data_IF_278718352074
#
_entry.id   IF_278718352074
#
_cell.length_a   1.000
_cell.length_b   1.000
_cell.length_c   1.000
_cell.angle_alpha   90.00
_cell.angle_beta   90.00
_cell.angle_gamma   90.00
#
_symmetry.space_group_name_H-M   'P 1'
#
loop_
_entity.id
_entity.type
_entity.pdbx_description
1 polymer ?
#
# COMPACT_ATOMS: atom_id res chain seq x y z
N UNK A 1 63.28 63.57 20.37
CA UNK A 1 62.88 62.41 20.92
C UNK A 1 61.18 62.50 21.20
N UNK A 2 60.29 63.84 20.52
CA UNK A 2 59.39 64.66 21.10
C UNK A 2 58.67 64.17 19.58
N UNK A 3 58.97 64.09 18.74
CA UNK A 3 58.37 64.14 17.28
C UNK A 3 57.35 62.91 16.78
N UNK A 4 58.39 61.77 17.19
CA UNK A 4 57.95 60.75 16.72
C UNK A 4 56.90 59.92 17.28
N UNK A 5 56.51 60.41 18.57
CA UNK A 5 55.39 60.18 19.34
C UNK A 5 53.76 60.95 18.81
N UNK A 6 54.42 62.07 18.55
CA UNK A 6 53.07 63.19 17.53
C UNK A 6 52.46 62.50 16.66
N UNK A 7 53.24 61.89 15.56
CA UNK A 7 53.37 61.34 14.46
C UNK A 7 53.00 59.80 14.41
N UNK A 8 52.88 59.01 15.95
CA UNK A 8 52.22 57.78 16.19
C UNK A 8 50.96 58.27 16.39
N UNK A 9 50.47 59.33 17.35
CA UNK A 9 48.98 59.41 18.07
C UNK A 9 48.39 59.96 16.98
N UNK A 10 49.10 61.53 16.26
CA UNK A 10 48.23 61.13 14.83
C UNK A 10 47.49 60.42 13.73
N UNK A 11 48.55 59.16 13.73
CA UNK A 11 47.99 57.52 12.79
C UNK A 11 47.01 57.10 13.70
N UNK A 12 46.90 57.29 14.85
CA UNK A 12 46.44 56.37 15.67
C UNK A 12 44.79 56.90 16.09
N UNK A 13 44.62 58.63 15.72
CA UNK A 13 43.55 59.26 15.68
C UNK A 13 42.72 59.06 14.29
N UNK A 14 43.39 59.36 13.18
CA UNK A 14 43.19 58.71 11.99
C UNK A 14 42.19 57.25 11.88
N UNK A 15 43.07 56.27 12.17
CA UNK A 15 42.60 55.13 11.90
C UNK A 15 41.24 55.24 12.86
N UNK A 16 40.74 55.76 14.00
CA UNK A 16 39.91 55.43 14.90
C UNK A 16 38.84 56.68 14.10
N UNK A 17 39.16 57.49 13.41
CA UNK A 17 38.08 58.04 12.69
C UNK A 17 37.51 57.62 11.37
N UNK A 18 38.77 56.90 10.46
CA UNK A 18 38.38 56.35 9.74
C UNK A 18 37.10 55.06 10.04
N UNK A 19 37.52 53.96 11.08
CA UNK A 19 36.74 53.23 11.70
C UNK A 19 35.56 53.75 12.08
N UNK A 20 34.99 55.38 12.56
CA UNK A 20 34.20 55.50 13.07
C UNK A 20 33.20 55.95 12.12
N UNK A 21 33.68 56.39 10.70
CA UNK A 21 33.24 56.59 9.47
C UNK A 21 33.02 55.35 8.89
N UNK A 22 33.16 54.36 8.43
CA UNK A 22 32.82 53.18 8.15
C UNK A 22 31.55 52.75 8.92
N UNK A 23 31.89 52.66 10.38
CA UNK A 23 30.37 51.83 11.04
C UNK A 23 29.39 52.89 10.85
N UNK A 24 29.64 54.11 10.55
CA UNK A 24 28.32 54.74 10.33
C UNK A 24 28.32 55.02 8.96
N UNK A 25 28.63 54.68 8.38
CA UNK A 25 28.15 54.88 6.42
C UNK A 25 27.59 53.03 6.54
N UNK A 26 27.97 51.99 7.39
CA UNK A 26 27.00 50.65 7.64
C UNK A 26 25.97 50.94 8.21
N UNK A 27 25.73 51.73 9.04
CA UNK A 27 24.62 52.52 9.78
C UNK A 27 23.72 53.43 8.60
N UNK A 28 23.97 53.81 7.66
CA UNK A 28 23.36 54.45 6.88
C UNK A 28 22.96 53.72 5.72
N UNK A 29 23.72 52.32 5.06
CA UNK A 29 22.95 51.64 4.27
C UNK A 29 21.62 50.71 5.08
N UNK A 30 21.58 50.84 6.18
CA UNK A 30 20.23 49.95 6.99
C UNK A 30 19.00 50.92 6.52
N UNK A 31 18.39 50.72 5.63
CA UNK A 31 16.76 51.13 5.36
C UNK A 31 15.83 51.25 6.57
N UNK A 32 16.21 50.57 7.79
CA UNK A 32 15.44 50.87 8.64
C UNK A 32 15.97 52.12 9.58
N UNK A 33 16.81 52.45 9.57
CA UNK A 33 17.36 54.06 9.85
C UNK A 33 16.63 55.56 9.48
N UNK A 34 16.67 54.64 8.28
CA UNK A 34 15.32 56.38 7.49
C UNK A 34 13.94 56.50 7.90
N UNK A 35 13.40 55.67 8.37
CA UNK A 35 12.35 54.90 9.66
C UNK A 35 12.21 55.74 10.57
N UNK A 36 13.05 55.90 11.48
CA UNK A 36 13.28 56.42 12.70
C UNK A 36 13.99 57.83 13.04
N UNK A 37 12.79 58.29 13.30
CA UNK A 37 12.48 59.80 13.75
C UNK A 37 12.46 59.91 15.82
N UNK A 38 13.56 61.49 15.95
CA UNK A 38 13.79 61.64 17.21
C UNK A 38 12.55 61.55 18.21
N UNK A 39 12.00 61.65 18.92
CA UNK A 39 11.05 61.94 20.08
C UNK A 39 10.02 63.41 19.51
N UNK A 40 11.00 63.98 18.88
CA UNK A 40 10.52 65.38 18.79
C UNK A 40 10.20 65.34 17.13
N UNK A 41 10.31 64.67 16.35
CA UNK A 41 9.72 64.44 15.06
C UNK A 41 10.95 65.47 14.18
N UNK A 42 11.61 66.10 14.75
CA UNK A 42 13.01 67.31 13.75
C UNK A 42 13.64 66.33 12.93
N UNK A 43 13.65 65.63 13.24
CA UNK A 43 15.39 65.02 12.15
C UNK A 43 15.15 63.59 12.16
N UNK A 44 15.17 62.81 10.94
CA UNK A 44 15.26 61.81 10.78
C UNK A 44 16.91 61.12 11.35
N UNK A 45 16.81 59.84 11.87
CA UNK A 45 17.96 59.21 12.24
C UNK A 45 19.26 58.97 10.79
N UNK A 46 18.29 59.11 9.71
CA UNK A 46 19.43 59.18 8.54
C UNK A 46 20.15 60.34 8.30
N UNK A 47 19.15 61.44 8.26
CA UNK A 47 20.12 62.87 8.43
C UNK A 47 20.64 63.34 9.46
N UNK A 48 20.40 62.29 10.60
CA UNK A 48 21.57 63.00 11.41
C UNK A 48 22.77 62.03 11.46
N UNK A 49 22.54 60.64 10.70
CA UNK A 49 23.77 60.28 10.84
C UNK A 49 24.61 60.55 9.33
N UNK A 50 23.72 61.07 8.52
CA UNK A 50 24.53 61.80 7.40
C UNK A 50 25.29 62.92 7.59
N UNK A 51 24.82 63.68 8.67
CA UNK A 51 25.19 65.46 9.09
C UNK A 51 26.54 64.83 9.89
N UNK A 52 26.63 63.77 10.50
CA UNK A 52 27.66 63.29 11.42
C UNK A 52 29.00 62.87 10.88
N UNK A 53 28.59 61.85 9.48
CA UNK A 53 29.35 61.49 8.74
C UNK A 53 30.18 62.43 7.87
N UNK A 54 29.17 63.82 7.40
CA UNK A 54 30.03 64.42 6.69
C UNK A 54 30.88 65.45 7.72
N UNK A 55 30.57 65.75 8.81
CA UNK A 55 31.26 66.35 9.76
C UNK A 55 32.37 65.28 9.98
N UNK A 56 32.53 64.10 10.01
CA UNK A 56 33.77 63.43 10.92
C UNK A 56 34.76 63.19 9.35
N UNK A 57 33.92 63.47 7.64
CA UNK A 57 34.82 63.26 6.98
C UNK A 57 36.04 64.74 6.69
N UNK A 58 34.95 65.96 7.53
CA UNK A 58 35.74 67.08 7.33
C UNK A 58 36.49 67.44 8.20
N UNK A 59 36.51 66.79 9.46
CA UNK A 59 38.07 66.61 10.37
C UNK A 59 38.59 65.80 9.85
N UNK A 60 38.44 64.45 9.17
CA UNK A 60 40.09 64.10 8.14
C UNK A 60 40.18 64.28 7.19
N UNK A 61 39.65 65.91 6.34
CA UNK A 61 39.73 66.66 5.44
C UNK A 61 41.41 67.43 6.28
N UNK A 62 40.87 67.68 7.43
CA UNK A 62 41.36 68.97 8.14
C UNK A 62 42.83 68.42 8.64
N UNK A 63 42.66 66.81 9.21
CA UNK A 63 43.65 65.74 9.83
C UNK A 63 44.54 65.43 8.81
N UNK A 64 44.26 65.77 7.31
CA UNK A 64 45.54 64.94 6.52
C UNK A 64 45.50 66.81 5.98
N UNK A 65 45.49 67.97 6.35
CA UNK A 65 46.14 69.22 5.81
C UNK A 65 46.78 69.79 6.78
N UNK A 66 46.85 69.56 8.06
CA UNK A 66 47.36 69.95 9.36
C UNK A 66 47.63 68.93 10.57
N UNK A 67 48.67 68.01 10.55
CA UNK A 67 48.92 66.85 11.29
C UNK A 67 49.43 67.63 12.53
N UNK A 68 49.56 69.15 12.90
CA UNK A 68 50.24 69.39 13.76
C UNK A 68 49.05 69.93 14.93
N UNK A 69 47.79 69.76 14.22
CA UNK A 69 46.54 70.67 15.12
C UNK A 69 46.23 69.67 16.22
N UNK A 70 46.55 68.62 16.40
CA UNK A 70 45.92 67.17 17.39
C UNK A 70 46.26 67.67 18.50
N UNK A 71 47.34 68.67 19.07
CA UNK A 71 47.76 68.87 20.34
C UNK A 71 46.87 70.16 21.02
N UNK A 72 45.59 70.72 20.29
CA UNK A 72 45.11 71.28 20.70
C UNK A 72 43.45 70.90 21.08
N UNK A 73 43.35 69.62 20.59
CA UNK A 73 41.78 69.65 20.73
C UNK A 73 41.40 68.23 22.05
N UNK A 74 42.41 68.11 22.70
CA UNK A 74 42.52 67.47 23.89
C UNK A 74 42.50 68.23 25.23
N UNK A 75 42.40 69.24 24.75
CA UNK A 75 42.08 70.59 26.14
C UNK A 75 40.77 70.57 26.50
N UNK A 76 40.04 70.69 27.61
CA UNK A 76 38.47 71.13 28.30
C UNK A 76 38.87 72.24 28.24
N UNK A 77 39.61 73.43 27.17
CA UNK A 77 39.62 74.57 27.64
C UNK A 77 39.18 75.38 25.84
N UNK A 78 38.23 75.24 25.24
CA UNK A 78 37.04 75.52 24.30
C UNK A 78 36.17 76.01 24.81
N UNK A 79 35.68 76.57 25.95
CA UNK A 79 35.62 77.66 26.71
C UNK A 79 35.61 78.61 27.60
N UNK A 80 36.91 78.54 27.79
CA UNK A 80 37.45 79.38 28.33
C UNK A 80 38.74 80.55 27.61
N UNK A 81 38.25 80.46 26.42
CA UNK A 81 39.26 81.35 25.50
C UNK A 81 38.06 81.99 24.86
N UNK A 82 37.07 83.12 25.37
CA UNK A 82 36.34 83.88 24.78
C UNK A 82 36.50 85.10 26.07
N UNK A 83 37.48 85.31 27.03
CA UNK A 83 37.62 86.80 27.45
C UNK A 83 39.43 87.60 27.16
N UNK A 84 39.61 87.72 25.77
CA UNK A 84 40.37 88.49 25.28
C UNK A 84 40.17 89.31 23.58
N UNK A 85 39.51 90.07 24.42
CA UNK A 85 38.89 91.16 24.19
C UNK A 85 38.52 92.50 24.68
N UNK A 86 39.88 93.75 24.51
CA UNK A 86 39.79 94.85 24.77
C UNK A 86 40.90 95.75 25.08
N UNK A 87 42.31 95.04 24.86
CA UNK A 87 43.34 96.16 24.58
C UNK A 87 42.34 97.56 23.89
N UNK A 88 42.14 98.72 24.36
CA UNK A 88 42.40 99.94 23.68
C UNK A 88 40.84 101.27 24.39
N UNK A 89 42.03 101.25 25.54
CA UNK A 89 41.36 102.86 26.63
C UNK A 89 42.46 103.39 27.33
N UNK A 90 43.24 104.27 26.55
CA UNK A 90 43.97 105.37 27.55
C UNK A 90 43.25 105.51 28.67
N UNK A 91 44.10 105.65 29.83
CA UNK A 91 43.23 106.13 31.38
C UNK A 91 43.68 105.54 32.20
N UNK A 92 44.30 106.04 32.82
CA UNK A 92 44.58 105.92 34.38
C UNK A 92 43.32 105.59 35.65
N UNK A 93 42.35 104.72 35.09
CA UNK A 93 41.21 104.18 35.76
C UNK A 93 41.66 103.31 36.59
N UNK A 94 42.63 103.69 37.78
CA UNK A 94 42.32 102.44 39.21
C UNK A 94 41.44 102.17 39.78
N UNK A 95 40.86 100.64 39.27
CA UNK A 95 39.76 99.97 39.68
C UNK A 95 39.98 100.03 41.13
N UNK A 96 39.34 100.61 41.98
CA UNK A 96 39.42 100.44 43.65
C UNK A 96 38.70 99.15 43.68
N UNK A 97 39.12 97.81 43.49
CA UNK A 97 38.17 96.72 44.24
C UNK A 97 37.94 96.93 45.21
N UNK A 98 36.88 97.51 46.12
CA UNK A 98 36.07 97.36 46.83
C UNK A 98 36.53 96.21 47.82
N UNK A 99 37.20 96.11 48.74
CA UNK A 99 37.86 95.17 49.46
C UNK A 99 36.85 94.02 49.80
N UNK A 100 35.53 94.67 50.37
CA UNK A 100 34.05 93.90 50.94
C UNK A 100 33.65 93.39 49.39
N UNK A 101 33.54 94.34 48.32
CA UNK A 101 33.28 92.98 47.30
C UNK A 101 33.95 91.73 47.17
N UNK A 102 35.18 91.83 47.18
CA UNK A 102 36.37 91.16 46.75
C UNK A 102 35.87 89.47 47.59
N UNK A 103 36.37 89.74 49.05
CA UNK A 103 36.09 88.83 50.12
C UNK A 103 34.59 88.36 49.99
N UNK A 104 33.13 89.43 49.36
CA UNK A 104 32.05 88.42 49.55
C UNK A 104 31.60 87.65 47.74
N UNK A 105 32.51 88.01 47.21
CA UNK A 105 33.08 87.38 45.77
C UNK A 105 33.49 85.99 46.06
N UNK A 106 35.08 86.29 46.66
CA UNK A 106 35.37 84.88 47.73
C UNK A 106 34.66 84.08 48.36
N UNK A 107 33.83 84.50 49.28
CA UNK A 107 33.40 83.64 50.13
C UNK A 107 32.38 82.83 49.09
N UNK A 108 31.18 83.59 48.05
CA UNK A 108 30.54 82.84 47.19
C UNK A 108 31.67 81.51 46.56
N UNK A 109 32.54 82.00 45.94
CA UNK A 109 33.09 80.85 45.47
C UNK A 109 33.60 79.39 46.39
N UNK A 110 34.08 80.19 47.32
CA UNK A 110 34.15 79.10 48.52
C UNK A 110 32.64 78.18 48.82
N UNK A 111 31.71 78.63 48.68
CA UNK A 111 30.50 78.31 48.88
C UNK A 111 30.12 77.34 47.74
N UNK A 112 30.35 77.81 46.72
CA UNK A 112 29.88 77.45 45.20
C UNK A 112 30.87 75.85 45.14
N UNK A 113 32.16 75.97 45.56
CA UNK A 113 33.30 74.97 45.43
C UNK A 113 32.85 73.82 46.25
N UNK A 114 32.35 74.01 47.93
CA UNK A 114 31.31 73.28 48.66
C UNK A 114 30.42 72.63 48.16
N UNK A 115 29.62 73.36 47.21
CA UNK A 115 28.52 72.80 46.58
C UNK A 115 28.80 71.86 45.35
N UNK A 116 29.95 71.92 44.99
CA UNK A 116 30.70 71.20 43.41
C UNK A 116 31.13 69.88 44.36
N UNK A 117 31.92 70.04 45.12
CA UNK A 117 32.49 68.77 46.42
C UNK A 117 31.14 67.73 46.80
N UNK A 118 29.87 68.27 47.69
CA UNK A 118 28.83 67.68 47.91
C UNK A 118 28.04 67.18 46.49
N UNK A 119 28.04 68.09 45.48
CA UNK A 119 27.05 67.55 44.21
C UNK A 119 28.34 66.10 43.81
N UNK A 120 29.40 66.30 43.32
CA UNK A 120 30.41 65.19 42.33
C UNK A 120 29.98 63.94 44.02
N UNK A 121 30.07 64.41 44.97
CA UNK A 121 30.59 63.33 46.03
C UNK A 121 28.51 62.24 45.25
N UNK A 122 27.10 62.70 45.59
CA UNK A 122 26.31 62.61 45.32
C UNK A 122 26.63 61.58 43.55
N UNK A 123 27.11 62.70 42.68
CA UNK A 123 27.07 62.11 41.53
C UNK A 123 27.57 60.56 41.60
N UNK A 124 28.41 60.70 42.63
CA UNK A 124 29.78 59.37 42.34
C UNK A 124 28.73 58.53 42.76
N UNK A 125 27.53 58.29 44.19
CA UNK A 125 26.99 57.95 44.97
C UNK A 125 25.80 57.30 43.88
N UNK A 126 25.64 57.71 42.86
CA UNK A 126 24.41 57.82 42.34
C UNK A 126 25.14 56.44 41.22
N UNK A 127 25.87 56.95 40.20
CA UNK A 127 26.79 56.13 39.79
C UNK A 127 27.29 55.01 40.07
N UNK A 128 27.51 55.01 41.33
CA UNK A 128 27.61 53.83 42.32
C UNK A 128 26.53 52.74 42.30
N UNK A 129 25.43 53.06 42.69
CA UNK A 129 23.79 52.47 42.76
C UNK A 129 24.03 51.96 41.47
N UNK A 130 23.70 52.76 40.10
CA UNK A 130 23.43 52.50 39.06
C UNK A 130 24.32 50.98 38.60
N UNK A 131 25.54 51.31 39.23
CA UNK A 131 26.75 50.20 38.52
C UNK A 131 26.34 49.07 38.99
N UNK A 132 26.27 48.89 40.56
CA UNK A 132 25.40 48.09 40.78
C UNK A 132 24.24 46.86 40.65
N UNK A 133 22.93 48.13 40.63
CA UNK A 133 21.99 47.67 39.37
C UNK A 133 22.03 46.98 38.31
N UNK A 134 22.74 47.75 37.66
CA UNK A 134 23.74 47.12 36.27
C UNK A 134 24.11 45.71 36.37
N UNK A 135 24.92 45.57 37.34
CA UNK A 135 25.74 44.09 37.37
C UNK A 135 24.80 42.90 37.95
N UNK A 136 23.92 43.38 38.76
CA UNK A 136 22.88 42.50 39.18
C UNK A 136 21.94 42.25 38.20
N UNK A 137 21.52 43.30 37.25
CA UNK A 137 20.92 43.21 36.19
C UNK A 137 21.38 41.80 35.03
N UNK A 138 22.90 42.24 34.70
CA UNK A 138 23.61 41.24 33.91
C UNK A 138 23.37 40.19 34.83
N UNK A 139 23.79 39.70 35.53
CA UNK A 139 23.72 38.74 37.03
C UNK A 139 22.57 37.72 36.29
N UNK A 140 21.16 38.91 36.37
CA UNK A 140 19.64 37.90 36.27
C UNK A 140 19.71 37.77 34.76
N UNK A 141 20.18 38.52 33.44
CA UNK A 141 20.30 38.09 32.28
C UNK A 141 21.28 36.60 32.09
N UNK A 142 22.03 36.24 32.39
CA UNK A 142 23.40 35.67 32.41
C UNK A 142 22.61 33.96 33.07
N UNK A 143 22.15 34.19 34.13
CA UNK A 143 21.09 33.25 35.02
C UNK A 143 20.18 32.46 33.85
N UNK A 144 19.01 33.46 33.39
CA UNK A 144 18.06 33.33 32.79
C UNK A 144 18.97 32.42 31.67
N UNK A 145 19.21 33.04 30.81
CA UNK A 145 19.63 33.00 29.29
C UNK A 145 20.77 31.19 29.61
N UNK A 146 21.20 30.92 30.74
CA UNK A 146 22.04 29.47 31.22
C UNK A 146 20.42 28.27 31.45
N UNK A 147 19.42 28.67 32.33
CA UNK A 147 18.63 27.72 32.71
C UNK A 147 17.64 27.64 31.44
N UNK A 148 17.09 28.51 30.83
CA UNK A 148 16.73 28.41 29.35
C UNK A 148 17.26 27.31 28.60
N UNK A 149 18.95 27.60 27.99
CA UNK A 149 19.41 26.53 27.60
C UNK A 149 19.74 25.31 28.25
N UNK A 150 19.94 25.62 29.57
CA UNK A 150 19.84 23.74 30.23
C UNK A 150 18.44 23.04 30.22
N UNK A 151 17.12 23.66 30.19
CA UNK A 151 15.68 23.95 29.74
C UNK A 151 15.63 23.12 28.52
N UNK A 152 15.94 24.01 27.49
CA UNK A 152 15.87 23.32 26.36
C UNK A 152 16.82 22.09 25.86
N UNK A 153 17.82 22.17 26.40
CA UNK A 153 18.60 20.99 26.11
C UNK A 153 17.93 19.72 26.52
N UNK A 154 17.60 19.23 28.30
CA UNK A 154 16.84 18.27 29.26
C UNK A 154 15.69 18.21 27.74
N UNK A 155 14.41 19.11 27.54
CA UNK A 155 13.99 18.79 26.52
C UNK A 155 14.15 18.32 25.02
N UNK A 156 14.95 18.73 24.82
CA UNK A 156 15.93 17.98 23.59
C UNK A 156 15.92 16.08 24.03
N UNK A 157 16.32 16.44 24.69
CA UNK A 157 16.93 14.91 25.27
C UNK A 157 15.65 14.29 25.64
N UNK A 158 14.50 14.35 26.05
CA UNK A 158 13.27 13.89 26.53
C UNK A 158 12.82 13.14 25.24
N UNK A 159 12.48 14.25 24.46
CA UNK A 159 11.74 14.30 23.23
C UNK A 159 12.59 13.15 22.09
N UNK A 160 14.26 13.50 22.64
CA UNK A 160 14.79 12.29 21.42
C UNK A 160 14.54 10.89 21.84
N UNK A 161 14.76 10.56 23.46
CA UNK A 161 14.34 9.53 23.95
C UNK A 161 12.90 8.56 24.06
N UNK A 162 12.26 9.90 23.83
CA UNK A 162 10.55 9.38 23.23
C UNK A 162 10.43 9.10 22.24
N UNK A 163 11.17 9.74 21.10
CA UNK A 163 10.80 9.37 20.10
C UNK A 163 11.79 7.67 19.30
N UNK A 164 13.13 7.29 20.22
CA UNK A 164 13.50 6.49 20.38
C UNK A 164 12.60 5.07 20.92
N UNK A 165 11.99 5.39 21.14
CA UNK A 165 11.11 4.36 22.24
C UNK A 165 9.91 4.11 21.28
N UNK A 166 9.58 5.46 21.23
CA UNK A 166 8.37 4.77 20.01
C UNK A 166 8.69 4.40 18.36
N UNK A 167 9.91 4.81 17.84
CA UNK A 167 10.35 3.79 16.98
C UNK A 167 10.51 2.32 17.40
N UNK A 168 11.09 1.79 18.45
CA UNK A 168 11.07 0.62 18.82
C UNK A 168 9.59 0.00 19.18
N UNK A 169 8.75 0.75 19.74
CA UNK A 169 7.21 -0.11 19.99
C UNK A 169 6.88 -0.08 18.81
N UNK A 170 6.94 0.62 17.26
CA UNK A 170 6.71 0.68 16.02
C UNK A 170 7.08 -0.90 15.04
N UNK A 171 8.61 -0.79 15.60
CA UNK A 171 9.01 -1.92 14.77
C UNK A 171 8.85 -3.31 15.58
N UNK A 172 8.37 -3.37 16.31
CA UNK A 172 7.81 -4.45 17.47
C UNK A 172 6.28 -4.76 16.32
N UNK A 173 5.66 -3.89 16.28
CA UNK A 173 3.84 -3.95 15.88
C UNK A 173 4.09 -4.53 14.29
N UNK A 174 4.84 -3.41 13.75
CA UNK A 174 5.25 -3.68 12.49
C UNK A 174 5.89 -5.66 12.23
N UNK A 175 6.59 -5.77 12.73
CA UNK A 175 6.89 -7.43 13.18
C UNK A 175 6.02 -8.21 13.12
N UNK A 176 5.50 -7.63 14.15
CA UNK A 176 4.24 -8.84 14.47
C UNK A 176 3.16 -9.08 13.68
N UNK A 177 2.51 -7.68 12.98
CA UNK A 177 2.01 -7.51 12.00
C UNK A 177 2.33 -8.10 10.42
N UNK A 178 3.73 -8.34 10.12
CA UNK A 178 4.42 -8.99 9.65
C UNK A 178 4.21 -10.26 9.19
N UNK A 179 4.15 -10.94 10.94
CA UNK A 179 4.36 -12.43 11.24
C UNK A 179 2.90 -12.77 11.23
N UNK A 180 1.45 -11.70 11.50
CA UNK A 180 0.32 -11.93 11.08
C UNK A 180 -0.24 -12.18 9.89
N UNK A 181 0.59 -11.49 8.84
CA UNK A 181 0.39 -11.56 7.40
C UNK A 181 0.57 -12.53 6.91
N UNK A 182 2.28 -12.89 7.62
CA UNK A 182 2.77 -14.71 6.80
C UNK A 182 2.05 -15.63 7.11
N UNK A 183 1.54 -15.91 8.81
CA UNK A 183 0.32 -16.70 9.08
C UNK A 183 -1.02 -16.30 7.77
N UNK A 184 -1.42 -15.73 7.36
CA UNK A 184 -2.71 -15.25 7.00
C UNK A 184 -2.27 -15.97 5.95
N UNK A 185 -1.27 -15.62 4.83
CA UNK A 185 -1.17 -16.04 3.51
C UNK A 185 -0.92 -18.36 3.56
N UNK A 186 -0.06 -18.46 4.88
CA UNK A 186 -0.03 -19.80 5.13
C UNK A 186 -1.44 -20.75 5.31
N UNK A 187 -2.24 -19.85 6.01
CA UNK A 187 -3.50 -20.14 6.21
C UNK A 187 -4.24 -20.35 4.97
N UNK A 188 -4.02 -19.24 4.09
CA UNK A 188 -5.11 -19.50 2.65
C UNK A 188 -4.38 -20.44 1.56
N UNK A 189 -3.13 -20.69 1.50
CA UNK A 189 -2.30 -22.00 1.18
C UNK A 189 -2.76 -23.05 1.21
N UNK A 190 -3.13 -23.35 2.82
CA UNK A 190 -3.25 -24.82 2.83
C UNK A 190 -4.97 -24.95 2.87
N UNK A 191 -5.83 -24.04 2.56
CA UNK A 191 -7.15 -24.10 2.36
C UNK A 191 -7.69 -24.18 0.65
N UNK A 192 -6.46 -23.27 0.13
CA UNK A 192 -6.56 -23.74 -1.47
C UNK A 192 -6.10 -24.95 -1.54
N UNK A 193 -4.90 -25.85 -1.19
CA UNK A 193 -4.71 -26.72 -1.22
C UNK A 193 -5.15 -27.94 -0.88
N UNK A 194 -5.93 -27.42 0.41
CA UNK A 194 -7.03 -28.56 1.21
C UNK A 194 -8.37 -28.69 0.26
N UNK A 195 -8.92 -27.51 -0.55
CA UNK A 195 -9.94 -27.68 -1.04
C UNK A 195 -9.78 -28.25 -2.70
N UNK A 196 -8.84 -28.09 -3.10
CA UNK A 196 -7.66 -28.64 -4.28
C UNK A 196 -8.58 -30.17 -4.12
N UNK A 197 -7.16 -30.24 -3.11
CA UNK A 197 -7.20 -32.27 -2.68
C UNK A 197 -8.55 -32.61 -2.72
N UNK A 198 -9.83 -31.93 -2.02
CA UNK A 198 -11.30 -32.13 -2.26
C UNK A 198 -12.07 -32.51 -3.05
N UNK A 199 -12.17 -31.27 -4.08
CA UNK A 199 -12.48 -31.50 -5.06
C UNK A 199 -11.43 -32.42 -6.03
N UNK A 200 -10.57 -33.31 -6.27
CA UNK A 200 -10.01 -34.00 -6.91
C UNK A 200 -10.66 -35.32 -6.35
N UNK A 201 -10.72 -35.67 -5.01
CA UNK A 201 -11.65 -36.49 -4.61
C UNK A 201 -12.75 -36.48 -5.06
N UNK A 202 -13.82 -35.57 -4.84
CA UNK A 202 -15.14 -35.79 -5.29
C UNK A 202 -14.92 -35.76 -7.07
N UNK A 203 -14.20 -35.57 -7.76
CA UNK A 203 -14.39 -36.01 -9.08
C UNK A 203 -13.50 -37.67 -9.56
N UNK A 204 -12.51 -37.97 -8.76
CA UNK A 204 -12.50 -39.90 -8.10
C UNK A 204 -13.71 -39.87 -8.58
N UNK A 205 -14.50 -39.77 -7.14
CA UNK A 205 -15.77 -40.89 -6.88
C UNK A 205 -17.01 -40.55 -7.77
N UNK A 206 -17.03 -39.22 -8.25
CA UNK A 206 -17.84 -39.08 -9.63
C UNK A 206 -17.84 -40.07 -10.82
N UNK A 207 -16.32 -39.90 -11.12
CA UNK A 207 -15.45 -40.80 -12.55
C UNK A 207 -16.00 -42.02 -12.13
N UNK A 208 -15.43 -42.64 -11.13
CA UNK A 208 -16.37 -44.05 -10.38
C UNK A 208 -17.49 -44.85 -10.55
N UNK A 209 -18.46 -43.25 -10.09
CA UNK A 209 -19.68 -43.95 -10.03
C UNK A 209 -20.09 -43.78 -11.39
N UNK A 210 -20.25 -43.00 -12.33
CA UNK A 210 -20.56 -42.86 -13.43
C UNK A 210 -19.65 -44.43 -14.23
N UNK A 211 -18.63 -44.61 -14.37
CA UNK A 211 -18.25 -46.24 -15.03
C UNK A 211 -19.19 -47.25 -14.41
N UNK A 212 -19.07 -47.33 -12.79
CA UNK A 212 -20.19 -48.62 -11.94
C UNK A 212 -21.18 -48.53 -12.34
N UNK A 213 -22.10 -47.15 -12.62
CA UNK A 213 -23.29 -47.22 -13.64
C UNK A 213 -23.14 -47.57 -15.33
N UNK A 214 -22.35 -46.96 -15.58
CA UNK A 214 -22.09 -47.60 -17.20
C UNK A 214 -22.15 -49.36 -17.48
N UNK A 215 -21.53 -50.07 -16.51
CA UNK A 215 -21.18 -51.40 -16.42
C UNK A 215 -22.78 -52.27 -15.89
N UNK A 216 -23.36 -51.55 -14.98
CA UNK A 216 -24.29 -51.86 -14.64
C UNK A 216 -25.89 -52.09 -16.02
N UNK A 217 -25.68 -50.77 -16.74
CA UNK A 217 -26.36 -50.22 -17.80
C UNK A 217 -25.88 -51.39 -18.59
N UNK A 218 -24.82 -51.70 -18.82
CA UNK A 218 -24.47 -52.43 -19.78
C UNK A 218 -24.50 -54.44 -19.23
N UNK A 219 -24.67 -54.44 -18.45
CA UNK A 219 -25.15 -55.47 -17.75
C UNK A 219 -26.70 -55.95 -17.93
N UNK A 220 -27.40 -54.77 -17.62
CA UNK A 220 -28.78 -54.90 -17.74
C UNK A 220 -29.27 -55.09 -19.79
N UNK A 221 -28.58 -54.15 -20.32
CA UNK A 221 -28.73 -54.52 -21.60
C UNK A 221 -29.04 -55.34 -22.44
N UNK A 222 -27.30 -56.10 -22.06
CA UNK A 222 -27.49 -57.85 -22.01
C UNK A 222 -28.56 -58.59 -21.92
N UNK A 223 -28.61 -58.64 -20.35
CA UNK A 223 -29.84 -59.32 -19.75
C UNK A 223 -31.08 -59.36 -20.54
N UNK A 224 -31.44 -58.20 -21.08
CA UNK A 224 -32.30 -57.90 -21.68
C UNK A 224 -32.45 -58.61 -23.10
N UNK A 225 -31.27 -58.57 -23.48
CA UNK A 225 -31.33 -58.77 -24.90
C UNK A 225 -31.11 -60.42 -24.83
N UNK A 226 -30.80 -61.42 -23.74
CA UNK A 226 -30.78 -62.39 -23.65
C UNK A 226 -31.88 -62.72 -23.31
N UNK A 227 -32.41 -62.53 -22.41
CA UNK A 227 -34.49 -62.55 -22.17
C UNK A 227 -34.88 -62.08 -23.75
N UNK A 228 -35.06 -61.40 -24.48
CA UNK A 228 -35.77 -61.22 -25.84
C UNK A 228 -35.44 -62.47 -26.61
N UNK A 229 -33.77 -62.66 -26.97
CA UNK A 229 -33.67 -64.22 -27.61
C UNK A 229 -34.17 -65.46 -27.29
N UNK A 230 -34.67 -65.53 -25.66
CA UNK A 230 -34.97 -66.98 -25.14
C UNK A 230 -35.98 -66.90 -25.72
N UNK A 231 -37.21 -65.76 -25.43
CA UNK A 231 -38.43 -65.22 -25.91
C UNK A 231 -38.84 -65.72 -27.30
N UNK A 232 -37.97 -65.48 -27.85
CA UNK A 232 -38.16 -65.78 -29.22
C UNK A 232 -37.86 -66.97 -29.83
N UNK A 233 -37.18 -67.65 -29.28
CA UNK A 233 -36.20 -69.27 -29.52
C UNK A 233 -37.85 -69.73 -28.67
N UNK A 234 -38.41 -70.16 -27.51
CA UNK A 234 -39.61 -70.00 -26.83
C UNK A 234 -40.96 -70.27 -28.11
N UNK A 235 -41.15 -68.70 -28.83
CA UNK A 235 -42.40 -68.82 -29.79
C UNK A 235 -41.92 -69.97 -30.93
N UNK A 236 -41.03 -70.27 -31.06
CA UNK A 236 -40.51 -70.81 -32.40
C UNK A 236 -40.62 -71.86 -31.70
N UNK A 237 -40.48 -72.65 -30.71
CA UNK A 237 -40.40 -73.97 -30.08
C UNK A 237 -41.58 -74.08 -29.90
N UNK A 238 -42.56 -73.40 -29.33
CA UNK A 238 -44.24 -73.44 -29.29
C UNK A 238 -44.78 -73.75 -30.74
N UNK A 239 -44.62 -72.89 -31.81
CA UNK A 239 -44.80 -73.09 -33.51
C UNK A 239 -44.06 -74.31 -33.95
N UNK A 240 -43.11 -75.06 -33.54
CA UNK A 240 -43.06 -76.61 -33.97
C UNK A 240 -43.43 -77.63 -33.29
N UNK A 241 -43.93 -77.43 -32.11
CA UNK A 241 -44.48 -78.16 -31.27
C UNK A 241 -45.77 -78.35 -31.79
N UNK A 242 -46.57 -76.65 -32.52
CA UNK A 242 -47.88 -77.21 -33.20
C UNK A 242 -48.03 -77.81 -34.54
N UNK A 243 -46.89 -77.39 -35.01
CA UNK A 243 -46.10 -77.94 -36.60
C UNK A 243 -46.47 -79.27 -36.19
N UNK A 244 -45.50 -80.03 -35.72
CA UNK A 244 -45.21 -81.58 -35.17
C UNK A 244 -46.68 -82.11 -34.71
N UNK A 245 -47.84 -81.85 -33.85
CA UNK A 245 -49.24 -82.21 -33.56
C UNK A 245 -50.22 -82.07 -35.17
N UNK A 246 -50.12 -81.34 -35.33
CA UNK A 246 -50.46 -81.27 -36.72
C UNK A 246 -50.48 -82.23 -37.60
N UNK A 247 -49.23 -82.05 -38.23
CA UNK A 247 -48.64 -83.47 -38.75
C UNK A 247 -48.70 -84.91 -38.42
N UNK A 248 -48.92 -85.08 -37.12
CA UNK A 248 -49.36 -85.81 -36.44
C UNK A 248 -50.57 -86.28 -36.78
N UNK A 249 -51.62 -85.58 -36.52
CA UNK A 249 -52.62 -85.57 -36.91
C UNK A 249 -53.41 -85.94 -38.82
N UNK A 250 -52.64 -85.32 -39.22
CA UNK A 250 -52.10 -85.61 -40.38
C UNK A 250 -52.00 -87.25 -40.90
N UNK A 251 -50.51 -87.64 -40.85
CA UNK A 251 -49.77 -89.29 -40.68
C UNK A 251 -50.88 -90.22 -39.84
N UNK A 252 -51.98 -90.14 -38.90
CA UNK A 252 -52.85 -90.87 -38.45
C UNK A 252 -54.04 -91.06 -39.73
N UNK A 253 -54.78 -90.08 -40.10
CA UNK A 253 -55.57 -89.76 -40.99
C UNK A 253 -55.41 -90.37 -42.56
N UNK A 254 -53.91 -90.31 -42.44
CA UNK A 254 -53.34 -91.34 -43.68
C UNK A 254 -52.72 -92.52 -43.45
N UNK A 255 -52.97 -92.80 -42.54
CA UNK A 255 -52.70 -94.51 -41.72
C UNK A 255 -54.10 -95.10 -41.54
N UNK A 256 -55.05 -94.45 -41.69
CA UNK A 256 -56.25 -94.50 -41.17
C UNK A 256 -57.29 -95.13 -42.65
N UNK A 257 -56.62 -93.88 -43.56
CA UNK A 257 -56.92 -94.19 -45.35
C UNK A 257 -56.85 -95.18 -46.11
N UNK A 258 -55.37 -95.36 -45.99
CA UNK A 258 -54.34 -96.86 -46.09
C UNK A 258 -54.95 -98.11 -45.55
N UNK A 259 -55.12 -98.06 -44.28
CA UNK A 259 -56.00 -99.42 -43.84
C UNK A 259 -57.25 -99.58 -44.30
N UNK A 260 -58.00 -98.15 -44.73
CA UNK A 260 -59.25 -98.41 -45.12
C UNK A 260 -59.38 -99.21 -46.84
N UNK A 261 -58.15 -98.39 -47.44
CA UNK A 261 -58.03 -98.98 -49.26
C UNK A 261 -57.50 -100.40 -49.06
N UNK A 262 -57.00 -100.56 -47.72
CA UNK A 262 -56.43 -102.49 -48.11
C UNK A 262 -57.60 -103.19 -47.67
N UNK A 263 -57.92 -102.88 -46.71
CA UNK A 263 -59.67 -103.56 -46.47
C UNK A 263 -60.36 -103.40 -47.55
N UNK A 264 -60.88 -102.34 -48.34
CA UNK A 264 -61.63 -102.44 -49.51
C UNK A 264 -60.87 -103.21 -50.38
N UNK A 265 -59.30 -103.56 -50.84
CA UNK A 265 -58.33 -104.26 -51.72
C UNK A 265 -59.01 -105.72 -51.01
N UNK A 266 -58.70 -106.16 -50.26
CA UNK A 266 -59.21 -107.37 -49.31
C UNK A 266 -60.36 -108.14 -50.16
N UNK A 267 -61.44 -106.86 -49.47
CA UNK A 267 -62.67 -107.22 -49.98
C UNK A 267 -63.47 -107.48 -51.34
N UNK A 268 -63.32 -106.20 -52.30
CA UNK A 268 -62.86 -107.00 -53.49
C UNK A 268 -62.45 -107.75 -54.07
N UNK A 269 -61.23 -108.12 -53.38
CA UNK A 269 -59.86 -109.96 -54.13
C UNK A 269 -61.44 -110.84 -53.67
N UNK A 270 -62.25 -110.70 -52.15
CA UNK A 270 -62.81 -111.96 -51.95
C UNK A 270 -64.00 -111.52 -52.92
N UNK A 271 -64.72 -110.92 -53.22
CA UNK A 271 -65.97 -110.60 -54.05
C UNK A 271 -65.65 -110.96 -55.43
N UNK A 272 -63.94 -110.52 -55.86
CA UNK A 272 -64.04 -111.22 -57.20
C UNK A 272 -63.64 -112.56 -57.13
N UNK A 273 -63.53 -113.16 -56.22
CA UNK A 273 -63.11 -114.85 -56.52
C UNK A 273 -64.26 -115.81 -56.13
N UNK A 274 -65.25 -114.90 -55.01
CA UNK A 274 -66.67 -115.25 -55.16
C UNK A 274 -67.21 -115.11 -56.20
N UNK A 275 -67.63 -114.22 -57.22
CA UNK A 275 -68.14 -114.15 -58.35
C UNK A 275 -67.39 -115.41 -59.35
N UNK A 276 -66.47 -114.96 -59.26
CA UNK A 276 -65.18 -116.79 -60.14
C UNK A 276 -65.97 -117.63 -59.76
N UNK A 277 -65.94 -117.86 -58.36
CA UNK A 277 -66.38 -119.43 -58.33
C UNK A 277 -68.12 -119.57 -58.31
N UNK A 278 -68.64 -118.43 -58.18
CA UNK A 278 -70.52 -118.90 -59.23
C UNK A 278 -70.01 -118.92 -60.40
N UNK A 279 -69.84 -117.91 -60.69
CA UNK A 279 -69.65 -118.14 -62.43
C UNK A 279 -69.43 -119.37 -62.75
N UNK A 280 -68.69 -120.40 -62.43
CA UNK A 280 -68.36 -122.00 -62.73
C UNK A 280 -69.19 -122.37 -62.07
N UNK A 281 -69.78 -122.06 -60.92
CA UNK A 281 -70.85 -123.27 -60.39
C UNK A 281 -72.30 -123.19 -61.45
N UNK A 282 -72.54 -121.92 -61.46
CA UNK A 282 -73.78 -121.58 -62.47
C UNK A 282 -73.59 -122.21 -63.80
N UNK A 283 -72.54 -121.92 -64.28
CA UNK A 283 -72.10 -122.04 -65.55
C UNK A 283 -71.87 -121.20 -66.66
N UNK A 284 -71.64 -120.03 -66.26
CA UNK A 284 -71.66 -118.14 -66.88
C UNK A 284 -70.56 -118.27 -67.23
N UNK A 285 -70.03 -117.95 -68.69
CA UNK A 285 -69.12 -117.72 -69.02
C UNK A 285 -68.22 -118.74 -69.66
N UNK A 286 -67.04 -118.41 -70.11
CA UNK A 286 -66.14 -119.36 -71.15
C UNK A 286 -66.00 -121.35 -70.43
N UNK A 287 -66.19 -121.32 -69.19
CA UNK A 287 -65.45 -122.82 -68.64
C UNK A 287 -67.29 -122.92 -68.25
N UNK A 288 -68.57 -122.07 -68.23
CA UNK A 288 -69.51 -122.88 -68.11
C UNK A 288 -69.81 -124.14 -68.61
N UNK A 289 -70.39 -125.23 -68.07
CA UNK A 289 -70.54 -126.91 -68.14
C UNK A 289 -71.84 -126.83 -68.94
N UNK A 290 -72.40 -125.69 -70.34
CA UNK A 290 -72.79 -126.20 -71.55
C UNK A 290 -72.47 -127.08 -72.53
N UNK A 291 -73.04 -128.27 -72.21
CA UNK A 291 -72.81 -129.73 -72.98
C UNK A 291 -71.31 -130.15 -73.43
N UNK A 292 -71.70 -131.08 -72.40
CA UNK A 292 -70.99 -132.00 -72.78
C UNK A 292 -71.32 -133.37 -72.22
N UNK A 293 -72.42 -134.19 -72.72
CA UNK A 293 -73.12 -135.40 -72.59
C UNK A 293 -73.63 -135.98 -74.06
N UNK A 294 -73.16 -136.52 -74.23
CA UNK A 294 -73.35 -137.99 -75.62
C UNK A 294 -72.76 -137.80 -76.64
N UNK A 295 -71.67 -138.56 -77.32
CA UNK A 295 -72.00 -140.07 -77.20
C UNK A 295 -70.62 -141.14 -78.21
N UNK A 296 -70.23 -142.17 -77.36
CA UNK A 296 -70.27 -142.99 -77.84
C UNK A 296 -69.60 -143.82 -78.95
N UNK A 297 -68.97 -144.45 -79.06
CA UNK A 297 -68.70 -146.22 -80.00
C UNK A 297 -68.30 -147.22 -79.78
N UNK A 298 -68.32 -148.24 -79.03
CA UNK A 298 -67.85 -150.14 -79.40
C UNK A 298 -67.37 -150.34 -80.20
N UNK A 299 -66.33 -151.46 -79.56
CA UNK A 299 -66.03 -152.26 -80.26
C UNK A 299 -66.17 -153.73 -79.54
N UNK A 300 -66.61 -154.60 -80.05
CA UNK A 300 -66.64 -156.52 -78.99
C UNK A 300 -65.04 -156.78 -79.24
N UNK A 301 -64.87 -157.47 -78.35
CA UNK A 301 -64.75 -159.10 -78.32
C UNK A 301 -64.15 -159.59 -77.07
N UNK A 302 -64.82 -160.66 -76.05
CA UNK A 302 -64.55 -161.81 -76.08
C UNK A 302 -63.46 -161.90 -75.33
N UNK A 303 -63.46 -163.39 -74.62
CA UNK A 303 -63.91 -164.45 -73.33
C UNK A 303 -62.72 -164.66 -72.74
N UNK A 304 -63.46 -164.92 -71.19
CA UNK A 304 -62.35 -166.34 -70.55
C UNK A 304 -61.52 -165.50 -69.88
#
# INVERSE_FOLDING_TARGET
MGESRHEESALICRKIVEECLRKFEILECCSKNAKLYDSTGTYSMANLLHQKSMGLRSVLVELAANPKHLASVTSLSTLGSCMSCVESASGEERIYYDRFEYLDRCKKIQSLAKRLELLQYQCHEYNHKLHEESQIEMAKQRFVMLWESARKEQLRESISLRVQDLQKEQTIVDRSRANAFQAALTIDQYYDWKLANTEQTIEDWMTRFDREKEEQDARFQKARATEKYWNELLQLYEQQAQEILDLEKVLQRWEAEAEFKEYCHRMATRLQAWWRGVMVRKGYGRFGTSGRNKGKKSKNKEKK
#
